data_IF_352053317445
#
_entry.id   IF_352053317445
#
_cell.length_a   1.000
_cell.length_b   1.000
_cell.length_c   1.000
_cell.angle_alpha   90.00
_cell.angle_beta   90.00
_cell.angle_gamma   90.00
#
_symmetry.space_group_name_H-M   'P 1'
#
loop_
_entity.id
_entity.type
_entity.pdbx_description
1 polymer ?
#
# COMPACT_ATOMS: atom_id res chain seq x y z
N UNK A 1 -2.76 -11.87 -11.86
CA UNK A 1 -1.44 -12.42 -12.01
C UNK A 1 -1.22 -13.24 -10.77
N UNK A 2 -0.44 -14.87 -10.58
CA UNK A 2 0.12 -15.08 -9.42
C UNK A 2 1.59 -14.57 -8.69
N UNK A 3 1.55 -14.31 -7.98
CA UNK A 3 2.94 -13.70 -7.28
C UNK A 3 4.11 -14.44 -7.63
N UNK A 4 3.91 -15.85 -7.82
CA UNK A 4 4.53 -17.08 -7.80
C UNK A 4 5.70 -16.71 -8.96
N UNK A 5 4.88 -16.52 -10.62
CA UNK A 5 5.45 -16.43 -11.58
C UNK A 5 6.38 -15.37 -11.47
N UNK A 6 6.59 -14.55 -11.06
CA UNK A 6 7.73 -13.69 -10.69
C UNK A 6 8.45 -13.65 -9.61
N UNK A 7 8.67 -14.70 -8.69
CA UNK A 7 9.31 -15.29 -7.59
C UNK A 7 8.81 -14.67 -6.64
N UNK A 8 7.71 -14.25 -6.00
CA UNK A 8 7.49 -13.71 -5.13
C UNK A 8 5.97 -14.61 -4.23
N UNK A 9 5.74 -14.81 -2.62
CA UNK A 9 5.71 -15.68 -1.86
C UNK A 9 3.65 -14.87 -1.90
N UNK A 10 2.68 -15.08 -2.25
CA UNK A 10 1.24 -14.83 -2.13
C UNK A 10 1.11 -14.37 -1.20
N UNK A 11 1.74 -15.45 -0.14
CA UNK A 11 1.28 -15.71 1.86
C UNK A 11 2.58 -14.59 2.27
N UNK A 12 3.72 -14.28 1.99
CA UNK A 12 4.20 -13.51 2.38
C UNK A 12 3.56 -11.86 2.27
N UNK A 13 3.04 -11.51 1.05
CA UNK A 13 2.61 -10.35 0.64
C UNK A 13 1.29 -10.19 1.73
N UNK A 14 0.35 -11.12 1.50
CA UNK A 14 -0.65 -11.09 2.74
C UNK A 14 -0.06 -10.53 4.14
N UNK A 15 0.60 -10.56 4.42
CA UNK A 15 1.70 -10.48 5.84
C UNK A 15 2.23 -9.25 5.47
N UNK A 16 2.37 -8.83 4.53
CA UNK A 16 2.91 -7.24 4.38
C UNK A 16 1.81 -6.40 4.72
N UNK A 17 1.01 -6.61 3.58
CA UNK A 17 -0.76 -6.21 4.28
C UNK A 17 -1.17 -5.87 5.55
N UNK A 18 -1.33 -7.48 6.64
CA UNK A 18 -1.29 -7.16 7.60
C UNK A 18 -0.30 -5.93 8.68
N UNK A 19 1.03 -6.23 8.43
CA UNK A 19 1.87 -5.39 8.79
C UNK A 19 1.62 -3.92 8.70
N UNK A 20 1.39 -3.86 7.92
CA UNK A 20 1.24 -1.78 7.62
C UNK A 20 0.29 -1.42 7.66
N UNK A 21 -1.23 -2.34 7.74
CA UNK A 21 -2.04 -1.74 8.52
C UNK A 21 -2.00 -1.55 9.81
N UNK A 22 -1.41 -3.18 10.26
CA UNK A 22 -1.59 -3.21 11.80
C UNK A 22 -0.59 -2.11 12.60
N UNK A 23 0.66 -1.83 12.24
CA UNK A 23 1.82 -0.97 12.30
C UNK A 23 1.42 0.47 12.16
N UNK A 24 1.01 1.00 11.39
CA UNK A 24 0.97 2.16 10.70
C UNK A 24 -1.04 2.96 10.94
N UNK A 25 -1.66 2.11 10.32
CA UNK A 25 -2.74 2.69 10.48
C UNK A 25 -3.60 2.57 11.41
N UNK A 26 -3.44 1.02 11.92
CA UNK A 26 -4.25 0.60 13.43
C UNK A 26 -3.70 1.54 14.86
N UNK A 27 -2.45 1.21 14.45
CA UNK A 27 -1.85 2.32 15.41
C UNK A 27 -2.19 4.08 15.62
N UNK A 28 -2.39 4.48 14.83
CA UNK A 28 -2.62 6.15 14.72
C UNK A 28 -1.66 6.26 13.76
N UNK A 29 -0.35 5.74 13.39
CA UNK A 29 0.93 6.84 13.16
C UNK A 29 1.04 7.08 11.92
N UNK A 30 -0.34 6.80 10.47
CA UNK A 30 -0.39 7.27 9.38
C UNK A 30 -2.01 7.35 8.92
N UNK A 31 -2.86 7.79 8.49
CA UNK A 31 -4.16 8.02 8.44
C UNK A 31 -4.56 7.04 7.50
N UNK A 32 -3.51 6.70 6.82
CA UNK A 32 -3.92 5.52 5.29
C UNK A 32 -2.80 5.42 4.57
N UNK A 33 -2.63 4.33 4.10
CA UNK A 33 -1.25 4.43 3.11
C UNK A 33 -2.12 3.46 1.74
N UNK A 34 -0.82 3.51 0.46
CA UNK A 34 -1.30 2.54 -0.32
C UNK A 34 0.43 1.92 -1.11
N UNK A 35 0.43 0.75 -1.14
CA UNK A 35 2.09 -0.06 -1.07
C UNK A 35 1.75 -0.89 -2.13
N UNK A 36 2.65 -0.37 -3.19
CA UNK A 36 2.92 -1.31 -4.64
C UNK A 36 4.25 -1.85 -4.43
N UNK A 37 4.58 -3.28 -5.04
CA UNK A 37 5.63 -4.36 -5.46
C UNK A 37 5.21 -4.06 -7.05
N UNK A 38 6.65 -3.73 -7.58
CA UNK A 38 6.48 -4.30 -8.79
C UNK A 38 7.93 -5.38 -8.87
N UNK A 39 7.64 -5.94 -9.82
CA UNK A 39 8.89 -6.87 -10.23
C UNK A 39 8.91 -7.32 -11.30
N UNK A 40 9.68 -7.57 -11.93
CA UNK A 40 10.33 -8.36 -13.60
C UNK A 40 9.35 -7.70 -14.56
N UNK A 41 8.86 -6.27 -14.34
CA UNK A 41 7.78 -5.54 -15.69
C UNK A 41 6.81 -5.50 -15.03
N UNK A 42 6.17 -6.12 -13.65
CA UNK A 42 4.84 -6.33 -13.43
C UNK A 42 4.48 -5.91 -12.37
N UNK A 43 3.11 -5.17 -11.81
CA UNK A 43 2.71 -4.50 -10.57
C UNK A 43 2.15 -6.21 -9.94
N UNK A 44 2.99 -6.70 -8.87
CA UNK A 44 2.36 -8.25 -8.15
C UNK A 44 2.07 -8.22 -7.11
N UNK A 45 1.66 -6.69 -6.57
CA UNK A 45 0.93 -6.41 -5.39
C UNK A 45 0.50 -4.85 -5.40
N UNK A 46 -0.52 -5.17 -5.10
CA UNK A 46 -1.64 -3.37 -4.20
C UNK A 46 -1.82 -3.57 -2.80
N UNK A 47 -1.61 -2.70 -2.12
CA UNK A 47 -1.96 -3.06 -0.67
C UNK A 47 -2.98 -1.56 -0.35
N UNK A 48 -4.20 -1.09 0.05
CA UNK A 48 -4.63 0.01 0.29
C UNK A 48 -5.29 0.02 1.37
N UNK A 49 -5.04 0.94 2.44
CA UNK A 49 -5.24 0.80 3.70
C UNK A 49 -5.70 2.47 4.72
N UNK A 50 -6.29 2.27 5.43
CA UNK A 50 -7.16 3.75 6.00
C UNK A 50 -7.84 4.82 4.81
N UNK A 51 -7.47 5.90 5.29
CA UNK A 51 -7.98 7.39 4.75
C UNK A 51 -7.08 7.95 4.23
N UNK A 52 -7.69 8.67 2.55
CA UNK A 52 -6.45 9.49 2.34
C UNK A 52 -7.37 11.08 2.63
N UNK A 53 -8.15 11.16 3.17
CA UNK A 53 -8.83 12.30 3.58
C UNK A 53 -9.45 11.79 4.98
N UNK A 54 -9.13 12.72 6.21
CA UNK A 54 -10.14 11.90 7.30
C UNK A 54 -11.11 12.74 7.61
N UNK A 55 -11.12 14.35 7.29
CA UNK A 55 -12.03 15.58 7.72
C UNK A 55 -13.19 14.69 6.65
N UNK A 56 -12.90 14.25 5.46
CA UNK A 56 -13.65 14.15 4.54
C UNK A 56 -14.51 12.72 4.52
N UNK A 57 -14.17 12.38 5.68
CA UNK A 57 -14.13 10.23 5.64
C UNK A 57 -14.18 9.75 4.27
N UNK A 58 -12.69 10.04 3.40
CA UNK A 58 -12.53 9.28 2.24
C UNK A 58 -11.51 8.56 2.74
N UNK A 59 -11.78 6.85 2.15
CA UNK A 59 -11.41 5.91 2.38
C UNK A 59 -9.82 5.89 0.92
N UNK A 60 -8.94 5.17 1.44
CA UNK A 60 -8.03 5.39 0.46
C UNK A 60 -8.27 4.72 -1.02
N UNK A 61 -7.52 4.84 -1.87
CA UNK A 61 -7.74 4.81 -3.19
C UNK A 61 -6.74 4.73 -4.22
N UNK A 62 -6.44 4.17 -5.12
CA UNK A 62 -5.32 3.68 -5.77
C UNK A 62 -5.02 5.03 -6.70
N UNK A 63 -5.75 5.92 -7.06
CA UNK A 63 -5.60 7.19 -7.72
C UNK A 63 -5.64 8.28 -6.72
N UNK A 64 -5.20 8.16 -5.38
CA UNK A 64 -5.12 9.16 -4.70
C UNK A 64 -3.73 9.93 -4.61
N UNK A 65 -3.45 11.30 -4.62
CA UNK A 65 -2.60 11.97 -5.18
C UNK A 65 -1.91 12.74 -3.75
N UNK A 66 -0.92 11.82 -3.63
CA UNK A 66 0.28 12.06 -2.53
C UNK A 66 1.32 13.52 -2.69
N UNK A 67 2.21 14.53 -1.60
CA UNK A 67 2.61 15.23 -1.82
C UNK A 67 4.14 14.41 -1.14
N UNK A 68 4.72 14.29 -2.55
CA UNK A 68 5.66 13.31 -2.54
C UNK A 68 7.13 14.06 -1.80
N UNK A 69 6.95 15.65 -1.73
CA UNK A 69 8.25 16.51 -0.97
C UNK A 69 9.83 15.87 -1.67
N UNK A 70 10.67 15.11 -1.18
CA UNK A 70 12.51 15.16 -1.96
C UNK A 70 12.05 13.83 -3.16
N UNK A 71 11.14 13.20 -2.82
CA UNK A 71 10.93 12.02 -4.00
C UNK A 71 10.01 12.43 -5.60
N UNK A 72 10.51 14.10 -5.79
CA UNK A 72 10.38 14.43 -6.70
C UNK A 72 11.81 13.84 -7.75
N UNK A 73 12.31 13.70 -7.04
CA UNK A 73 13.76 13.56 -7.89
C UNK A 73 14.44 12.14 -8.13
#
# INVERSE_FOLDING_TARGET
>A
MKPETVGMSAVRLARLDEVMKSRYVDSGYLPGMLTYVWRKGELVHTGLCGHMDIERDRKMREDAIFRIYSMSK
#
